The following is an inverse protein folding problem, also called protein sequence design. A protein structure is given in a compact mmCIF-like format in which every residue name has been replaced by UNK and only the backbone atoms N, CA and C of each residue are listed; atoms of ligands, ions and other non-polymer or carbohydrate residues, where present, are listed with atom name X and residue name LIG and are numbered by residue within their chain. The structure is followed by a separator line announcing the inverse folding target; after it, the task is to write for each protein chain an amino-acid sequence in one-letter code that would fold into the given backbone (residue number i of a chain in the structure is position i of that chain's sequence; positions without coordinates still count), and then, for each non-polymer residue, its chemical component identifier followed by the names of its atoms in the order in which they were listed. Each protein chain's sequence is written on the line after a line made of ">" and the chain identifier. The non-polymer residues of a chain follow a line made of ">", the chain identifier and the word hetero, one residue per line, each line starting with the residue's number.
data_IF_233403491789
#
_entry.id   IF_233403491789
#
_cell.length_a   1.000
_cell.length_b   1.000
_cell.length_c   1.000
_cell.angle_alpha   90.00
_cell.angle_beta   90.00
_cell.angle_gamma   90.00
#
_symmetry.space_group_name_H-M   'P 1'
#
loop_
_entity.id
_entity.type
_entity.pdbx_description
1 polymer ?
#
# COMPACT_ATOMS: atom_id res chain seq x y z
N UNK A 1 41.03 0.80 -74.21
CA UNK A 1 39.93 2.01 -73.29
C UNK A 1 38.29 1.89 -73.60
N UNK A 2 37.68 1.35 -73.27
CA UNK A 2 36.35 1.53 -72.19
C UNK A 2 35.96 0.88 -71.92
N UNK A 3 35.72 1.29 -70.40
CA UNK A 3 35.39 0.60 -69.00
C UNK A 3 33.66 0.22 -68.86
N UNK A 4 33.45 -0.95 -68.75
CA UNK A 4 32.32 -1.33 -68.02
C UNK A 4 31.86 -1.38 -66.43
N UNK A 5 30.98 -0.58 -66.21
CA UNK A 5 30.68 -0.24 -64.51
C UNK A 5 29.84 -1.13 -64.31
N UNK A 6 29.77 -1.90 -62.89
CA UNK A 6 29.35 -2.81 -62.38
C UNK A 6 28.61 -1.98 -61.01
N UNK A 7 27.71 -1.57 -60.60
CA UNK A 7 27.62 -1.25 -59.36
C UNK A 7 26.94 -2.84 -58.56
N UNK A 8 27.36 -2.75 -57.40
CA UNK A 8 26.71 -3.95 -56.28
C UNK A 8 25.96 -3.26 -55.37
N UNK A 9 24.47 -2.97 -55.45
CA UNK A 9 23.74 -2.53 -54.15
C UNK A 9 24.44 -2.74 -52.86
N UNK A 10 24.43 -1.68 -52.02
CA UNK A 10 24.36 -2.17 -50.49
C UNK A 10 23.61 -2.60 -49.66
N UNK A 11 22.65 -3.05 -49.33
CA UNK A 11 21.97 -3.67 -48.51
C UNK A 11 21.97 -3.48 -47.13
N UNK A 12 21.99 -2.38 -46.85
CA UNK A 12 22.05 -1.71 -45.03
C UNK A 12 20.70 -2.62 -44.32
N UNK A 13 21.51 -3.72 -43.96
CA UNK A 13 20.85 -4.75 -42.71
C UNK A 13 20.75 -3.87 -41.28
N UNK A 14 19.23 -3.10 -40.93
CA UNK A 14 19.05 -2.30 -39.76
C UNK A 14 18.22 -3.65 -38.54
N UNK A 15 19.74 -3.82 -37.80
CA UNK A 15 19.49 -4.76 -37.00
C UNK A 15 18.46 -3.79 -35.74
N UNK A 16 16.95 -4.07 -35.37
CA UNK A 16 16.15 -4.18 -34.70
C UNK A 16 16.45 -5.01 -33.32
N UNK A 17 17.37 -3.54 -32.27
CA UNK A 17 17.82 -4.67 -31.33
C UNK A 17 16.36 -4.24 -30.41
N UNK A 18 15.58 -5.01 -30.30
CA UNK A 18 14.18 -5.59 -29.99
C UNK A 18 14.22 -5.94 -28.09
N UNK A 19 14.84 -4.18 -27.80
CA UNK A 19 14.65 -4.31 -26.01
C UNK A 19 13.53 -4.36 -25.24
N UNK A 20 13.32 -5.45 -24.81
CA UNK A 20 11.77 -5.72 -24.29
C UNK A 20 11.97 -5.25 -23.07
N UNK A 21 11.71 -4.40 -23.32
CA UNK A 21 11.25 -3.07 -21.99
C UNK A 21 10.29 -4.23 -21.31
N UNK A 22 10.32 -5.04 -19.99
CA UNK A 22 10.24 -5.52 -19.07
C UNK A 22 9.41 -4.95 -18.45
N UNK A 23 8.00 -5.23 -19.25
CA UNK A 23 6.64 -4.46 -18.60
C UNK A 23 6.38 -4.63 -17.21
N UNK A 24 6.83 -3.64 -16.02
CA UNK A 24 6.63 -3.50 -14.53
C UNK A 24 5.31 -4.20 -13.72
N UNK A 25 5.51 -5.67 -13.87
CA UNK A 25 4.60 -6.35 -13.18
C UNK A 25 3.66 -5.36 -12.28
N UNK A 26 2.11 -5.16 -12.23
CA UNK A 26 1.37 -4.87 -11.68
C UNK A 26 1.46 -4.88 -10.40
N UNK A 27 1.69 -5.67 -9.75
CA UNK A 27 1.71 -6.45 -8.32
C UNK A 27 3.33 -5.23 -7.31
N UNK A 28 4.57 -5.49 -8.53
CA UNK A 28 5.59 -5.14 -8.46
C UNK A 28 5.33 -3.62 -8.46
N UNK A 29 4.56 -2.73 -9.25
CA UNK A 29 4.33 -1.59 -9.48
C UNK A 29 3.50 -0.96 -7.77
N UNK A 30 2.56 -1.75 -7.88
CA UNK A 30 1.90 -1.87 -6.50
C UNK A 30 2.19 -1.31 -4.83
N UNK A 31 3.89 -2.48 -4.87
CA UNK A 31 4.66 -2.30 -4.20
C UNK A 31 5.40 -1.05 -3.78
N UNK A 32 6.10 -0.70 -5.32
CA UNK A 32 6.90 0.57 -5.28
C UNK A 32 6.06 1.80 -5.11
N UNK A 33 4.90 1.94 -5.80
CA UNK A 33 3.76 2.62 -5.34
C UNK A 33 3.20 3.21 -3.84
N UNK A 34 3.21 1.59 -2.84
CA UNK A 34 2.75 1.86 -1.52
C UNK A 34 3.86 2.58 -0.79
N UNK A 35 5.31 1.66 -1.69
CA UNK A 35 6.70 2.83 -0.70
C UNK A 35 6.61 3.97 -0.73
N UNK A 36 6.28 4.61 -1.73
CA UNK A 36 6.19 6.05 -2.48
C UNK A 36 5.53 6.84 -1.08
N UNK A 37 4.34 6.27 -1.74
CA UNK A 37 2.84 6.96 -0.61
C UNK A 37 3.18 7.28 0.95
N UNK A 38 3.95 5.96 1.65
CA UNK A 38 3.94 5.97 2.80
C UNK A 38 5.51 6.94 3.03
N UNK A 39 6.21 6.86 2.00
CA UNK A 39 7.20 8.30 2.16
C UNK A 39 7.19 9.31 1.96
N UNK A 40 6.18 9.62 1.50
CA UNK A 40 5.67 10.84 1.08
C UNK A 40 4.81 11.85 2.29
N UNK A 41 4.09 10.58 2.92
CA UNK A 41 3.74 11.14 3.87
C UNK A 41 4.15 11.55 5.20
N UNK A 42 5.30 10.60 5.41
CA UNK A 42 6.46 10.67 6.45
C UNK A 42 7.01 11.94 6.24
N UNK A 43 7.69 12.25 5.25
CA UNK A 43 8.33 13.81 4.55
C UNK A 43 7.71 14.76 4.90
N UNK A 44 6.20 14.81 5.26
CA UNK A 44 5.76 15.94 5.17
C UNK A 44 5.08 16.21 6.52
N UNK A 45 6.07 17.75 6.99
CA UNK A 45 6.19 18.28 8.08
C UNK A 45 5.31 18.12 9.20
N UNK A 46 3.79 18.54 8.31
CA UNK A 46 2.79 18.76 9.03
C UNK A 46 1.34 17.39 8.81
N UNK A 47 2.36 16.92 9.04
CA UNK A 47 1.33 15.74 8.17
C UNK A 47 1.78 14.03 8.44
N UNK A 48 3.18 13.90 8.74
CA UNK A 48 3.97 13.01 9.54
C UNK A 48 3.05 12.40 10.25
N UNK A 49 3.34 10.66 10.36
CA UNK A 49 2.44 9.79 11.08
C UNK A 49 3.46 10.05 12.26
N UNK A 50 2.72 10.53 13.37
CA UNK A 50 3.67 10.22 14.78
C UNK A 50 4.43 8.88 15.37
N UNK A 51 5.81 9.37 15.90
CA UNK A 51 6.57 8.12 15.50
C UNK A 51 6.21 7.13 16.94
N UNK A 52 5.35 7.57 17.87
CA UNK A 52 5.38 6.84 19.00
C UNK A 52 3.63 6.06 18.64
N UNK A 53 3.10 6.29 17.41
CA UNK A 53 2.22 5.71 17.05
C UNK A 53 2.36 4.72 16.11
N UNK A 54 3.86 5.16 14.86
CA UNK A 54 4.50 4.25 14.29
C UNK A 54 4.93 2.76 14.80
N UNK A 55 5.51 3.44 16.21
CA UNK A 55 6.21 2.16 16.95
C UNK A 55 5.49 1.64 17.06
N UNK A 56 4.52 1.79 17.48
CA UNK A 56 3.29 0.77 18.29
C UNK A 56 2.46 -0.01 17.17
N UNK A 57 2.66 0.55 15.42
CA UNK A 57 1.68 -0.22 15.07
C UNK A 57 2.31 -1.76 14.73
N UNK A 58 1.59 -2.58 15.00
CA UNK A 58 1.85 -4.10 14.54
C UNK A 58 2.00 -4.23 13.13
N UNK A 59 0.78 -3.55 12.20
CA UNK A 59 1.07 -3.79 10.79
C UNK A 59 1.06 -2.30 10.47
N UNK A 60 1.36 -2.34 9.09
CA UNK A 60 1.04 -1.01 8.40
C UNK A 60 0.50 -1.56 6.70
N UNK A 61 -0.79 -0.96 6.33
CA UNK A 61 -1.09 -1.00 5.34
C UNK A 61 -0.91 -0.09 4.56
N UNK A 62 -0.52 -0.28 3.09
CA UNK A 62 -0.76 1.60 2.47
C UNK A 62 -1.89 0.94 1.07
N UNK A 63 -2.50 2.01 0.81
CA UNK A 63 -3.44 1.68 -0.10
C UNK A 63 -3.46 2.69 -1.37
N UNK A 64 -2.52 2.96 -2.23
CA UNK A 64 -2.33 3.83 -3.27
C UNK A 64 -3.55 3.80 -4.09
N UNK A 65 -4.04 5.54 -4.30
CA UNK A 65 -5.09 5.80 -5.44
C UNK A 65 -6.40 5.19 -5.20
N UNK A 66 -6.89 4.96 -3.93
CA UNK A 66 -8.42 4.78 -3.43
C UNK A 66 -9.35 5.39 -4.61
N UNK A 67 -9.99 5.25 -5.41
CA UNK A 67 -10.98 5.68 -5.86
C UNK A 67 -12.05 5.94 -5.23
N UNK A 68 -12.72 7.18 -4.89
CA UNK A 68 -13.42 7.87 -4.52
C UNK A 68 -14.78 8.28 -5.65
N UNK A 69 -15.87 7.33 -6.06
CA UNK A 69 -16.77 8.63 -6.54
C UNK A 69 -18.20 8.00 -6.51
N UNK A 70 -19.31 8.92 -6.79
CA UNK A 70 -20.62 9.04 -6.54
C UNK A 70 -21.14 10.72 -6.47
N UNK A 71 -22.75 10.66 -6.32
CA UNK A 71 -23.68 11.42 -6.34
C UNK A 71 -24.30 10.84 -4.93
N UNK A 72 -24.75 11.77 -4.16
CA UNK A 72 -25.21 11.14 -3.11
C UNK A 72 -24.76 10.12 -1.76
N UNK A 73 -24.90 9.09 -2.79
CA UNK A 73 -24.02 7.84 -2.83
C UNK A 73 -22.80 7.62 -3.77
N UNK A 74 -21.86 6.68 -3.25
CA UNK A 74 -20.78 6.61 -3.96
C UNK A 74 -20.54 5.53 -3.31
N UNK A 75 -19.12 4.66 -4.04
CA UNK A 75 -18.19 3.56 -4.11
C UNK A 75 -16.98 4.02 -3.54
N UNK A 76 -15.86 3.55 -2.97
CA UNK A 76 -15.01 3.39 -2.66
C UNK A 76 -13.92 2.03 -3.56
N UNK A 77 -13.06 1.95 -4.17
CA UNK A 77 -12.13 0.79 -4.47
C UNK A 77 -10.88 1.48 -4.40
N UNK A 78 -9.73 0.35 -3.97
CA UNK A 78 -8.51 0.61 -4.21
C UNK A 78 -7.39 -0.68 -3.92
N UNK A 79 -6.70 -1.02 -4.40
CA UNK A 79 -5.43 -2.00 -4.17
C UNK A 79 -4.43 -1.80 -3.26
N UNK A 80 -4.33 -1.79 -2.60
CA UNK A 80 -2.86 -2.22 -1.56
C UNK A 80 -1.95 -3.35 -1.18
N UNK A 81 -1.09 -3.13 -0.17
CA UNK A 81 -0.38 -4.25 0.31
C UNK A 81 -0.46 -3.70 2.18
N UNK A 82 0.01 -4.71 2.73
CA UNK A 82 -0.14 -4.69 4.36
C UNK A 82 1.29 -5.33 4.95
N UNK A 83 1.57 -4.54 5.24
CA UNK A 83 3.10 -6.07 6.07
C UNK A 83 2.62 -5.55 8.07
N UNK A 84 3.23 -6.99 8.19
CA UNK A 84 3.11 -6.99 9.52
C UNK A 84 4.25 -6.90 10.58
N UNK A 85 4.54 -6.75 11.48
CA UNK A 85 5.84 -6.67 12.49
C UNK A 85 5.99 -8.24 12.66
N UNK A 86 7.28 -9.17 12.76
CA UNK A 86 7.44 -10.15 13.17
C UNK A 86 7.28 -10.18 14.65
N UNK A 87 6.17 -10.98 15.23
CA UNK A 87 6.46 -11.10 17.03
C UNK A 87 7.81 -11.77 17.16
N UNK A 88 8.45 -12.58 16.62
CA UNK A 88 9.84 -12.97 17.11
C UNK A 88 10.74 -12.06 16.79
N UNK A 89 10.93 -11.24 15.22
CA UNK A 89 12.13 -10.51 15.18
C UNK A 89 11.99 -9.17 14.97
N UNK A 90 10.68 -7.97 15.75
CA UNK A 90 10.67 -6.99 15.27
C UNK A 90 10.61 -6.16 14.24
N UNK A 91 11.14 -6.97 13.31
CA UNK A 91 11.28 -6.48 11.59
C UNK A 91 10.16 -6.26 11.13
N UNK A 92 9.72 -5.65 9.96
CA UNK A 92 8.31 -5.70 9.05
C UNK A 92 8.65 -7.09 8.16
N UNK A 93 7.76 -8.06 8.23
CA UNK A 93 7.35 -9.14 7.43
C UNK A 93 7.00 -8.91 6.34
N UNK A 94 6.73 -10.38 5.31
CA UNK A 94 6.44 -10.15 4.15
C UNK A 94 5.04 -9.73 3.80
N UNK A 95 5.20 -8.57 2.66
CA UNK A 95 3.53 -7.96 2.77
C UNK A 95 2.59 -8.90 2.12
N UNK A 96 1.42 -8.72 2.55
CA UNK A 96 0.38 -9.50 1.57
C UNK A 96 -0.07 -8.01 1.40
N UNK A 97 -1.20 -8.51 -0.47
CA UNK A 97 -1.36 -7.80 -1.41
C UNK A 97 -3.03 -8.06 -0.70
N UNK A 98 -3.80 -6.72 -0.62
CA UNK A 98 -4.89 -6.34 -0.19
C UNK A 98 -5.89 -5.21 -1.31
N UNK A 99 -7.17 -5.85 -1.24
CA UNK A 99 -8.47 -4.95 -1.88
C UNK A 99 -8.71 -4.21 -0.88
N UNK A 100 -9.44 -2.94 -1.07
CA UNK A 100 -10.52 -2.08 -0.21
C UNK A 100 -11.78 -1.86 -0.95
N UNK A 101 -12.71 -2.16 -0.93
CA UNK A 101 -14.61 -2.06 -1.34
C UNK A 101 -15.22 -0.98 -0.37
N UNK A 102 -15.37 -0.11 -0.20
CA UNK A 102 -16.93 0.37 0.66
C UNK A 102 -17.71 1.38 0.03
N UNK A 103 -18.86 1.57 0.84
CA UNK A 103 -19.59 2.59 0.74
C UNK A 103 -19.12 3.75 0.64
N UNK A 104 -19.43 4.90 0.02
CA UNK A 104 -18.80 6.42 1.36
C UNK A 104 -20.25 7.58 0.96
N UNK A 105 -20.43 8.02 1.76
CA UNK A 105 -22.03 8.98 2.30
C UNK A 105 -21.09 10.26 2.48
N UNK A 106 -21.71 11.34 1.21
CA UNK A 106 -21.50 12.36 1.11
C UNK A 106 -20.30 12.63 0.10
N UNK A 107 -20.17 11.77 -0.70
CA UNK A 107 -18.98 12.55 -1.75
C UNK A 107 -19.27 13.36 -2.41
N UNK A 108 -17.95 14.79 -2.57
CA UNK A 108 -18.15 15.93 -3.39
C UNK A 108 -18.66 15.33 -5.02
N UNK A 109 -19.35 16.05 -5.54
CA UNK A 109 -19.93 16.04 -6.91
C UNK A 109 -18.85 15.64 -7.81
N UNK A 110 -18.15 14.56 -8.13
CA UNK A 110 -17.00 13.68 -8.98
C UNK A 110 -16.52 12.69 -8.35
N UNK A 111 -14.95 12.45 -8.92
CA UNK A 111 -14.09 11.64 -8.43
C UNK A 111 -13.44 11.57 -7.73
N UNK A 112 -12.55 11.25 -7.03
CA UNK A 112 -11.53 11.67 -6.47
C UNK A 112 -10.16 10.56 -6.10
N UNK A 113 -9.02 10.93 -6.20
CA UNK A 113 -7.94 9.59 -6.04
C UNK A 113 -7.17 10.03 -4.46
N UNK A 114 -7.25 9.38 -3.94
CA UNK A 114 -6.43 9.94 -2.53
C UNK A 114 -5.90 8.16 -2.14
N UNK A 115 -4.65 8.22 -1.36
CA UNK A 115 -3.49 7.80 -1.14
C UNK A 115 -4.50 7.48 0.75
N UNK A 116 -4.28 6.35 0.81
CA UNK A 116 -4.78 5.65 2.60
C UNK A 116 -3.55 5.15 3.39
N UNK A 117 -3.40 5.39 4.27
CA UNK A 117 -2.29 4.98 4.99
C UNK A 117 -3.63 4.22 6.30
N UNK A 118 -3.11 2.79 6.61
CA UNK A 118 -3.52 2.19 8.10
C UNK A 118 -3.04 1.78 8.87
N UNK A 119 -2.32 2.32 10.21
CA UNK A 119 -2.03 2.35 11.37
C UNK A 119 -2.29 1.01 12.17
N UNK A 120 -2.20 -0.09 12.04
CA UNK A 120 -3.04 -1.60 12.41
C UNK A 120 -2.13 -1.30 14.35
N UNK A 121 -2.82 -0.92 15.35
CA UNK A 121 -2.27 -1.25 16.50
C UNK A 121 -2.52 -2.45 17.10
N UNK A 122 -3.31 -2.71 17.04
CA UNK A 122 -3.04 -4.66 17.26
C UNK A 122 -3.67 -5.85 16.57
N UNK A 123 -2.83 -6.96 16.84
CA UNK A 123 -3.04 -8.13 16.15
C UNK A 123 -4.33 -8.33 15.94
N UNK A 124 -5.61 -8.55 16.37
CA UNK A 124 -7.06 -8.42 16.81
C UNK A 124 -7.63 -7.63 15.07
N UNK A 125 -7.35 -6.55 15.45
CA UNK A 125 -7.64 -5.69 13.97
C UNK A 125 -7.13 -6.53 12.59
N UNK A 126 -6.22 -7.43 12.89
CA UNK A 126 -6.03 -8.04 11.15
C UNK A 126 -6.03 -9.14 11.54
N UNK A 127 -6.74 -10.11 12.93
CA UNK A 127 -7.55 -12.00 12.92
C UNK A 127 -8.50 -11.99 11.99
N UNK A 128 -9.10 -10.92 11.97
CA UNK A 128 -10.18 -10.83 10.33
C UNK A 128 -9.60 -10.84 8.95
N UNK A 129 -9.24 -10.39 8.71
CA UNK A 129 -8.35 -10.22 7.57
C UNK A 129 -7.52 -11.46 7.27
N UNK A 130 -7.16 -12.48 8.95
CA UNK A 130 -6.63 -13.89 8.34
C UNK A 130 -7.87 -14.54 8.20
N UNK A 131 -9.11 -13.92 8.37
CA UNK A 131 -10.72 -15.12 7.98
C UNK A 131 -11.31 -14.51 6.77
N UNK A 132 -10.22 -14.16 5.67
CA UNK A 132 -10.37 -13.61 4.25
C UNK A 132 -11.22 -11.88 4.01
N UNK A 133 -11.63 -11.54 4.82
CA UNK A 133 -11.96 -9.91 4.55
C UNK A 133 -12.07 -9.56 5.94
N UNK A 134 -12.13 -8.20 6.66
CA UNK A 134 -12.33 -7.59 7.67
C UNK A 134 -12.87 -6.19 7.60
N UNK A 135 -14.10 -5.97 7.68
CA UNK A 135 -14.53 -4.54 7.45
C UNK A 135 -14.57 -3.42 8.84
N UNK A 136 -14.03 -2.25 8.11
CA UNK A 136 -13.98 -1.07 9.22
C UNK A 136 -15.04 -0.20 10.07
N UNK A 137 -14.90 -0.52 11.21
CA UNK A 137 -15.64 0.47 11.82
C UNK A 137 -16.88 -0.60 12.63
N UNK A 138 -16.84 -1.72 11.89
CA UNK A 138 -17.67 -2.85 11.91
C UNK A 138 -17.02 -3.87 12.93
N UNK A 139 -15.90 -4.26 12.60
CA UNK A 139 -15.13 -5.61 12.98
C UNK A 139 -14.10 -5.32 13.64
N UNK A 140 -13.36 -3.75 13.70
CA UNK A 140 -12.32 -2.95 14.17
C UNK A 140 -12.92 -1.71 14.53
N UNK A 141 -12.40 -0.71 15.43
CA UNK A 141 -12.77 0.32 15.05
C UNK A 141 -11.62 1.31 14.13
N UNK A 142 -11.89 2.38 13.51
CA UNK A 142 -11.16 3.21 12.86
C UNK A 142 -11.25 4.60 13.85
N UNK A 143 -10.00 4.89 13.55
CA UNK A 143 -10.29 6.56 14.01
C UNK A 143 -9.40 7.30 12.98
N UNK A 144 -9.65 8.58 12.67
CA UNK A 144 -8.41 9.56 12.13
C UNK A 144 -7.41 9.50 12.88
N UNK A 145 -5.91 9.14 12.19
CA UNK A 145 -4.92 9.62 13.02
C UNK A 145 -4.50 11.11 13.57
N UNK A 146 -3.54 11.52 14.72
CA UNK A 146 -3.25 12.69 14.73
C UNK A 146 -1.92 12.84 13.93
N UNK A 147 -1.88 14.26 13.03
CA UNK A 147 -0.47 14.55 12.39
C UNK A 147 0.19 15.45 12.82
N UNK A 148 1.53 15.52 12.69
CA UNK A 148 2.34 16.23 13.01
C UNK A 148 2.67 16.77 14.38
N UNK A 149 3.90 17.79 15.11
CA UNK A 149 4.02 18.11 16.23
C UNK A 149 3.34 18.34 17.23
N UNK A 150 1.84 18.49 16.51
CA UNK A 150 0.94 18.95 17.94
C UNK A 150 -0.34 18.01 18.48
N UNK A 151 0.47 16.59 17.82
CA UNK A 151 -0.36 15.21 18.13
C UNK A 151 -0.22 14.66 19.61
N UNK A 152 0.52 15.43 20.50
CA UNK A 152 1.02 15.15 21.78
C UNK A 152 -0.63 15.31 22.75
N UNK A 153 -1.03 16.04 22.33
CA UNK A 153 -2.19 16.74 23.19
C UNK A 153 -3.64 15.55 22.72
N UNK A 154 -3.61 14.13 22.14
CA UNK A 154 -4.69 13.88 21.75
C UNK A 154 -4.53 12.35 22.26
N UNK A 155 -3.62 12.06 23.40
CA UNK A 155 -3.25 10.62 24.09
C UNK A 155 -4.33 9.97 24.53
N UNK A 156 -5.54 10.18 25.07
CA UNK A 156 -6.81 9.25 25.29
C UNK A 156 -7.54 8.19 24.11
N UNK A 157 -8.01 9.40 23.34
CA UNK A 157 -8.84 9.00 22.21
C UNK A 157 -7.62 7.98 21.42
N UNK A 158 -6.60 8.23 21.29
CA UNK A 158 -5.84 7.68 20.44
C UNK A 158 -5.67 5.81 20.29
N UNK A 159 -5.51 5.75 21.99
CA UNK A 159 -5.67 4.62 22.73
C UNK A 159 -6.47 3.44 22.43
N UNK A 160 -7.34 4.02 22.15
CA UNK A 160 -8.76 3.30 22.07
C UNK A 160 -9.22 2.43 20.54
N UNK A 161 -8.50 2.96 19.60
CA UNK A 161 -8.58 3.05 18.42
C UNK A 161 -8.08 1.71 18.23
N UNK A 162 -8.49 0.92 17.62
CA UNK A 162 -7.83 -0.37 17.05
C UNK A 162 -6.97 -0.13 15.47
N UNK A 163 -7.68 0.74 14.77
CA UNK A 163 -6.93 1.04 13.29
C UNK A 163 -6.73 2.51 13.51
N UNK A 164 -5.94 3.45 13.22
CA UNK A 164 -5.58 4.75 12.98
C UNK A 164 -5.32 4.66 11.66
N UNK A 165 -5.97 5.96 10.50
CA UNK A 165 -6.51 6.19 9.32
C UNK A 165 -6.08 7.36 9.30
N UNK A 166 -4.56 7.37 8.29
CA UNK A 166 -4.49 8.36 7.01
C UNK A 166 -4.87 8.64 5.95
N UNK A 167 -4.80 9.63 5.29
CA UNK A 167 -5.61 10.17 4.07
C UNK A 167 -4.55 10.76 3.63
N UNK A 168 -4.08 10.84 2.24
CA UNK A 168 -4.17 12.24 1.37
C UNK A 168 -3.99 12.56 0.27
N UNK A 169 -4.97 13.24 -0.18
CA UNK A 169 -5.45 14.13 -1.21
C UNK A 169 -4.64 15.35 -1.76
N UNK A 170 -4.33 15.18 -2.96
CA UNK A 170 -3.33 16.81 -3.16
C UNK A 170 -2.45 17.46 -2.05
N UNK A 171 -1.55 16.30 -1.47
CA UNK A 171 -0.88 17.32 0.06
C UNK A 171 -1.87 18.02 0.85
N UNK A 172 -3.27 17.78 0.91
CA UNK A 172 -3.80 17.95 1.79
C UNK A 172 -4.22 16.32 2.78
N UNK A 173 -4.18 16.63 4.30
CA UNK A 173 -4.49 15.26 4.80
C UNK A 173 -6.01 15.73 6.20
N UNK A 174 -6.04 14.84 5.71
CA UNK A 174 -7.95 14.55 6.34
C UNK A 174 -7.84 13.46 7.39
N UNK A 175 -9.00 13.84 8.34
CA UNK A 175 -9.29 12.05 9.03
C UNK A 175 -10.32 11.34 7.54
N UNK A 176 -10.14 10.36 7.30
CA UNK A 176 -10.94 9.78 6.36
C UNK A 176 -12.40 8.90 7.11
N UNK A 177 -13.45 8.99 6.99
CA UNK A 177 -14.29 8.35 6.58
C UNK A 177 -14.19 6.73 6.19
N UNK A 178 -13.85 5.80 7.11
CA UNK A 178 -13.66 4.36 6.26
C UNK A 178 -15.12 3.57 7.15
N UNK A 179 -15.56 4.02 7.96
CA UNK A 179 -16.63 2.89 8.49
C UNK A 179 -17.46 2.18 7.10
N UNK A 180 -18.11 1.05 7.17
CA UNK A 180 -17.95 0.52 6.78
C UNK A 180 -17.26 -0.12 5.14
N UNK A 181 -16.39 0.16 5.05
CA UNK A 181 -15.42 -0.51 4.24
C UNK A 181 -14.82 -1.78 4.50
N UNK A 182 -14.68 -2.44 3.48
CA UNK A 182 -14.40 -4.15 3.76
C UNK A 182 -12.74 -3.97 3.18
N UNK A 183 -12.04 -4.49 3.58
CA UNK A 183 -10.56 -4.69 3.47
C UNK A 183 -10.65 -6.19 3.11
N UNK A 184 -10.07 -7.09 1.98
CA UNK A 184 -9.66 -8.42 1.69
C UNK A 184 -8.75 -8.70 1.46
N UNK A 185 -8.34 -9.97 1.75
CA UNK A 185 -7.01 -10.69 0.76
C UNK A 185 -6.92 -10.24 -0.75
N UNK A 186 -6.08 -9.69 -1.80
CA UNK A 186 -5.89 -9.43 -2.86
C UNK A 186 -5.17 -11.43 -3.43
N UNK A 187 -6.08 -12.44 -3.24
CA UNK A 187 -5.91 -13.93 -3.59
C UNK A 187 -4.47 -13.72 -4.50
N UNK A 188 -5.13 -13.09 -5.54
CA UNK A 188 -4.72 -13.24 -7.32
C UNK A 188 -3.02 -12.88 -7.03
N UNK A 189 -3.09 -11.33 -6.68
CA UNK A 189 -1.94 -10.75 -6.46
C UNK A 189 -1.10 -11.30 -5.10
N UNK A 190 -1.41 -11.75 -4.38
CA UNK A 190 -0.63 -12.82 -3.57
C UNK A 190 -0.02 -13.87 -4.39
N UNK A 191 -0.61 -14.68 -5.14
CA UNK A 191 -0.22 -15.72 -5.73
C UNK A 191 0.95 -15.40 -6.99
N UNK A 192 0.55 -14.69 -7.37
CA UNK A 192 1.04 -13.85 -8.76
C UNK A 192 2.74 -13.70 -8.23
N UNK A 193 2.48 -12.31 -7.14
CA UNK A 193 3.83 -12.40 -6.20
C UNK A 193 4.73 -13.83 -5.66
N UNK A 194 4.27 -14.76 -4.66
CA UNK A 194 4.75 -15.51 -4.24
C UNK A 194 5.10 -17.01 -4.87
N UNK A 195 4.22 -16.89 -6.51
CA UNK A 195 4.29 -17.96 -7.37
C UNK A 195 3.64 -18.98 -6.35
N UNK A 196 2.82 -19.18 -5.09
CA UNK A 196 1.84 -20.25 -4.63
C UNK A 196 0.88 -19.74 -4.02
N UNK A 197 0.38 -20.54 -3.76
CA UNK A 197 -0.87 -20.10 -3.20
C UNK A 197 -0.96 -20.37 -1.76
N UNK A 198 -0.93 -18.98 -1.45
CA UNK A 198 -0.76 -18.23 0.10
C UNK A 198 -1.93 -17.61 0.31
N UNK A 199 -1.95 -17.91 1.76
CA UNK A 199 -3.36 -17.41 2.38
C UNK A 199 -2.20 -16.16 3.06
N UNK A 200 -3.36 -14.94 3.26
CA UNK A 200 -2.87 -13.81 3.80
C UNK A 200 -2.00 -14.18 5.10
N UNK A 201 -3.02 -14.99 5.74
CA UNK A 201 -2.30 -15.02 6.97
C UNK A 201 -0.42 -15.81 7.14
N UNK A 202 -0.96 -16.64 6.32
CA UNK A 202 0.74 -17.37 6.32
C UNK A 202 1.77 -16.34 5.87
N UNK A 203 1.67 -15.74 5.09
CA UNK A 203 2.30 -14.31 4.36
C UNK A 203 2.45 -13.69 5.56
N UNK A 204 1.66 -13.27 6.24
CA UNK A 204 1.58 -12.09 6.97
C UNK A 204 2.42 -12.44 8.63
N UNK A 205 2.32 -13.87 8.77
CA UNK A 205 2.82 -14.53 9.88
C UNK A 205 4.12 -14.99 9.68
N UNK A 206 4.64 -14.46 8.30
CA UNK A 206 6.31 -15.36 7.82
C UNK A 206 6.26 -16.60 7.96
N UNK A 207 5.17 -17.52 7.71
CA UNK A 207 5.33 -19.08 8.13
C UNK A 207 5.68 -19.55 6.31
N UNK A 208 6.69 -20.05 6.32
CA UNK A 208 6.77 -20.72 5.07
C UNK A 208 7.31 -20.08 3.72
N UNK A 209 7.57 -18.47 4.16
CA UNK A 209 7.44 -17.56 3.21
C UNK A 209 8.95 -16.56 3.14
N UNK A 210 9.60 -16.49 1.77
CA UNK A 210 10.58 -15.88 1.40
C UNK A 210 10.07 -14.28 0.91
N UNK A 211 10.75 -13.22 1.71
CA UNK A 211 10.30 -12.21 0.52
C UNK A 211 10.64 -11.99 -0.70
N UNK A 212 9.74 -11.55 -1.53
CA UNK A 212 10.18 -11.48 -2.87
C UNK A 212 10.91 -10.12 -2.69
N UNK A 213 11.88 -9.78 -4.16
CA UNK A 213 12.81 -8.89 -4.33
C UNK A 213 12.01 -7.68 -4.54
N UNK A 214 11.33 -7.62 -5.30
CA UNK A 214 10.42 -6.39 -5.54
C UNK A 214 9.32 -5.77 -4.08
N UNK A 215 9.69 -6.78 -3.12
CA UNK A 215 9.08 -6.16 -2.01
C UNK A 215 9.84 -4.92 -1.22
N UNK A 216 11.26 -5.42 -1.64
CA UNK A 216 12.53 -4.67 -0.52
C UNK A 216 12.19 -3.08 -0.82
N UNK A 217 11.30 -2.51 -1.93
CA UNK A 217 11.60 -0.79 -1.86
C UNK A 217 10.08 -0.48 -0.42
N UNK A 218 9.46 -1.10 0.01
CA UNK A 218 8.15 -1.05 0.15
C UNK A 218 8.52 -1.13 1.73
N UNK A 219 9.36 -2.63 1.96
CA UNK A 219 9.72 -2.92 3.02
C UNK A 219 10.84 -1.81 3.74
N UNK A 220 11.73 -1.56 3.05
CA UNK A 220 12.42 -0.53 3.37
C UNK A 220 12.46 1.35 3.75
N UNK A 221 11.02 1.07 3.07
CA UNK A 221 10.50 2.41 3.23
C UNK A 221 10.03 2.53 5.13
N UNK A 222 9.03 1.56 5.03
CA UNK A 222 8.72 1.08 6.62
C UNK A 222 9.80 1.06 7.68
N UNK A 223 11.38 0.30 7.59
CA UNK A 223 12.56 0.42 8.15
C UNK A 223 12.43 1.56 8.41
N UNK A 224 12.89 2.52 7.32
CA UNK A 224 13.15 3.80 7.30
C UNK A 224 12.57 5.00 8.46
N UNK A 225 11.35 4.98 8.63
CA UNK A 225 10.71 5.58 9.58
C UNK A 225 10.05 4.80 10.88
N UNK A 226 10.92 3.76 11.16
CA UNK A 226 9.97 2.66 12.12
C UNK A 226 11.14 2.61 12.98
N UNK A 227 12.40 2.57 12.78
CA UNK A 227 13.93 2.54 13.28
C UNK A 227 13.47 3.00 14.61
N UNK A 228 13.73 1.92 15.79
CA UNK A 228 14.04 2.87 16.99
C UNK A 228 15.56 3.26 16.74
N UNK A 229 16.12 4.73 17.07
CA UNK A 229 17.05 4.80 18.21
C UNK A 229 17.24 4.69 18.93
#
# INVERSE_FOLDING_TARGET
>A
MRIRLVIPGILLSMILTFSTLFGEKKEAKRLKESGAVFKEIMSAPDAAIPQNLLDRAECVAVIPHVIKGGFVWGGEYGKGVVSCRSPRRGSWGPPAFIRLTGGSFGAQIGGQAIDIVLLIMKRRGIDSLLKDKFKLGADASVAGGPVGRRAEAATDILLRAEILAYSRSRGLFAGVALDGTVVAADKDANRTIYKKDMAAPDILNGQGVSIPGEAAGFLSALKQYTSKN
#
